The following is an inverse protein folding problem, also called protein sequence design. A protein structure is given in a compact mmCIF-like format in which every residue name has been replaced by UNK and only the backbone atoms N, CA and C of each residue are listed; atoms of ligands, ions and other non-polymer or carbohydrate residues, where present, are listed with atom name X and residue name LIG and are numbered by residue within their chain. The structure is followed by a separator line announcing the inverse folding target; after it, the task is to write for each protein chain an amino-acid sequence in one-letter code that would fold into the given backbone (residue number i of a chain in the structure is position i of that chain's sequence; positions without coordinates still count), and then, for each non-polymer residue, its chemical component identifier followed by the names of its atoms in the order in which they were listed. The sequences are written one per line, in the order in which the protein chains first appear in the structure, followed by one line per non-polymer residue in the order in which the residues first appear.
data_IF_044129190761
#
_entry.id   IF_044129190761
#
_cell.length_a   1.000
_cell.length_b   1.000
_cell.length_c   1.000
_cell.angle_alpha   90.00
_cell.angle_beta   90.00
_cell.angle_gamma   90.00
#
_symmetry.space_group_name_H-M   'P 1'
#
loop_
_entity.id
_entity.type
_entity.pdbx_description
1 polymer ?
#
# COMPACT_ATOMS: atom_id res chain seq x y z
N UNK A 1 -6.87 -8.42 -61.40
CA UNK A 1 -6.15 -9.04 -60.57
C UNK A 1 -5.83 -7.94 -59.25
N UNK A 2 -6.89 -7.12 -59.31
CA UNK A 2 -6.83 -6.24 -57.94
C UNK A 2 -7.42 -5.83 -56.47
N UNK A 3 -8.80 -7.24 -56.37
CA UNK A 3 -9.04 -7.74 -55.30
C UNK A 3 -8.51 -8.53 -54.73
N UNK A 4 -6.87 -9.06 -54.89
CA UNK A 4 -6.45 -9.90 -53.91
C UNK A 4 -5.33 -8.88 -53.02
N UNK A 5 -4.58 -7.90 -53.81
CA UNK A 5 -4.43 -7.04 -52.76
C UNK A 5 -4.73 -6.30 -51.80
N UNK A 6 -6.03 -5.88 -52.21
CA UNK A 6 -6.74 -5.09 -50.56
C UNK A 6 -7.30 -6.10 -49.78
N UNK A 7 -7.12 -7.68 -50.15
CA UNK A 7 -7.67 -8.26 -49.33
C UNK A 7 -6.06 -8.72 -48.27
N UNK A 8 -5.22 -9.07 -48.89
CA UNK A 8 -3.89 -9.09 -48.03
C UNK A 8 -3.34 -8.28 -47.21
N UNK A 9 -3.70 -6.60 -47.63
CA UNK A 9 -3.34 -5.39 -46.57
C UNK A 9 -4.68 -5.73 -45.56
N UNK A 10 -5.97 -5.90 -46.04
CA UNK A 10 -7.07 -6.12 -45.15
C UNK A 10 -6.66 -6.96 -43.92
N UNK A 11 -6.00 -8.41 -43.98
CA UNK A 11 -5.88 -9.08 -43.06
C UNK A 11 -4.35 -8.76 -41.99
N UNK A 12 -3.78 -7.99 -42.78
CA UNK A 12 -2.50 -7.63 -41.93
C UNK A 12 -2.83 -6.83 -40.99
N UNK A 13 -3.62 -5.78 -41.89
CA UNK A 13 -4.31 -4.63 -40.66
C UNK A 13 -5.38 -5.16 -39.16
N UNK A 14 -6.17 -6.44 -39.73
CA UNK A 14 -7.10 -6.93 -38.91
C UNK A 14 -6.23 -7.57 -37.66
N UNK A 15 -5.16 -8.52 -37.94
CA UNK A 15 -4.29 -9.52 -37.13
C UNK A 15 -3.69 -8.08 -36.14
N UNK A 16 -2.96 -6.40 -36.99
CA UNK A 16 -2.07 -5.94 -35.67
C UNK A 16 -3.46 -5.27 -34.73
N UNK A 17 -4.54 -4.62 -35.50
CA UNK A 17 -5.95 -4.18 -34.41
C UNK A 17 -6.08 -5.31 -33.52
N UNK A 18 -6.13 -6.58 -34.19
CA UNK A 18 -6.43 -7.75 -32.74
C UNK A 18 -5.31 -7.52 -31.79
N UNK A 19 -4.12 -7.74 -32.12
CA UNK A 19 -3.04 -8.00 -31.34
C UNK A 19 -3.03 -7.06 -30.37
N UNK A 20 -3.03 -5.51 -31.06
CA UNK A 20 -3.39 -4.34 -29.98
C UNK A 20 -4.59 -4.33 -28.78
N UNK A 21 -5.57 -5.17 -29.36
CA UNK A 21 -7.03 -5.27 -28.55
C UNK A 21 -6.44 -6.18 -27.30
N UNK A 22 -5.73 -7.18 -27.70
CA UNK A 22 -5.02 -8.30 -26.70
C UNK A 22 -4.20 -7.71 -25.36
N UNK A 23 -3.29 -6.89 -26.19
CA UNK A 23 -2.58 -6.22 -25.41
C UNK A 23 -3.02 -5.28 -24.77
N UNK A 24 -4.10 -4.52 -25.04
CA UNK A 24 -4.79 -3.45 -24.01
C UNK A 24 -5.38 -4.05 -23.07
N UNK A 25 -6.38 -6.06 -23.14
CA UNK A 25 -6.89 -6.39 -22.32
C UNK A 25 -5.91 -6.88 -21.09
N UNK A 26 -4.64 -7.06 -21.91
CA UNK A 26 -3.91 -7.65 -21.28
C UNK A 26 -2.98 -6.91 -20.13
N UNK A 27 -2.73 -5.56 -20.57
CA UNK A 27 -2.07 -4.73 -19.79
C UNK A 27 -3.46 -3.69 -18.89
N UNK A 28 -4.58 -4.50 -18.92
CA UNK A 28 -5.94 -3.88 -17.90
C UNK A 28 -5.80 -4.90 -16.78
N UNK A 29 -5.98 -6.00 -17.38
CA UNK A 29 -5.66 -6.93 -16.44
C UNK A 29 -4.36 -6.72 -15.70
N UNK A 30 -3.29 -6.96 -15.97
CA UNK A 30 -1.76 -6.85 -15.09
C UNK A 30 -2.17 -5.17 -14.61
N UNK A 31 -2.27 -4.29 -14.76
CA UNK A 31 -2.62 -2.87 -13.75
C UNK A 31 -3.63 -3.56 -13.03
N UNK A 32 -4.64 -4.17 -12.96
CA UNK A 32 -5.38 -4.34 -11.99
C UNK A 32 -4.79 -5.21 -11.17
N UNK A 33 -3.94 -6.25 -11.09
CA UNK A 33 -3.00 -7.15 -10.58
C UNK A 33 -2.43 -6.53 -9.84
N UNK A 34 -1.71 -5.71 -10.53
CA UNK A 34 -0.78 -4.84 -9.64
C UNK A 34 -1.06 -4.07 -8.67
N UNK A 35 -2.37 -3.35 -9.39
CA UNK A 35 -2.99 -2.83 -8.01
C UNK A 35 -3.78 -3.55 -6.44
N UNK A 36 -4.03 -4.81 -7.15
CA UNK A 36 -4.36 -6.07 -5.79
C UNK A 36 -2.96 -6.30 -5.10
N UNK A 37 -1.96 -6.42 -5.75
CA UNK A 37 -0.88 -6.88 -5.08
C UNK A 37 -0.22 -5.67 -4.11
N UNK A 38 -0.30 -4.00 -4.64
CA UNK A 38 -0.12 -2.87 -4.09
C UNK A 38 -1.13 -2.81 -2.79
N UNK A 39 -2.70 -3.23 -2.41
CA UNK A 39 -3.55 -3.87 -1.52
C UNK A 39 -2.60 -4.46 -0.74
N UNK A 40 -1.82 -5.34 -0.61
CA UNK A 40 -1.68 -6.20 0.53
C UNK A 40 -0.46 -5.54 1.04
N UNK A 41 0.23 -5.29 0.21
CA UNK A 41 1.58 -4.15 1.07
C UNK A 41 0.77 -3.14 1.93
N UNK A 42 0.00 -2.17 1.40
CA UNK A 42 -0.22 -1.04 2.13
C UNK A 42 -1.10 -2.05 3.60
N UNK A 43 -1.61 -2.76 3.78
CA UNK A 43 -2.23 -3.62 4.71
C UNK A 43 -0.99 -4.01 6.20
N UNK A 44 -0.48 -4.70 5.37
CA UNK A 44 0.69 -4.94 6.41
C UNK A 44 1.69 -3.93 6.92
N UNK A 45 1.98 -3.23 6.04
CA UNK A 45 2.21 -1.96 6.51
C UNK A 45 1.43 -0.89 7.45
N UNK A 46 0.50 -1.05 7.29
CA UNK A 46 -0.73 0.00 8.20
C UNK A 46 -0.28 -0.90 9.66
N UNK A 47 -0.70 -2.42 9.78
CA UNK A 47 -0.41 -3.25 10.84
C UNK A 47 0.57 -2.80 11.66
N UNK A 48 1.52 -2.57 10.86
CA UNK A 48 3.11 -2.82 11.37
C UNK A 48 3.12 -1.12 12.21
N UNK A 49 3.21 -0.04 11.90
CA UNK A 49 3.00 1.29 12.12
C UNK A 49 1.75 1.01 13.26
N UNK A 50 1.05 0.49 13.13
CA UNK A 50 -0.29 0.98 14.05
C UNK A 50 0.60 0.06 15.42
N UNK A 51 0.85 -1.24 15.35
CA UNK A 51 1.62 -1.76 16.65
C UNK A 51 3.14 -1.84 16.78
N UNK A 52 3.94 -0.49 16.55
CA UNK A 52 5.26 0.09 16.79
C UNK A 52 4.00 1.45 17.60
N UNK A 53 3.03 1.97 16.84
CA UNK A 53 2.68 3.37 17.87
C UNK A 53 2.08 3.04 19.59
N UNK A 54 1.56 1.46 19.77
CA UNK A 54 1.01 1.24 20.39
C UNK A 54 2.19 1.11 21.58
N UNK A 55 3.34 0.02 21.14
CA UNK A 55 4.67 -0.65 22.00
C UNK A 55 5.17 0.84 22.50
N UNK A 56 5.24 1.75 21.33
CA UNK A 56 6.03 3.10 22.03
C UNK A 56 5.20 3.59 23.40
N UNK A 57 3.84 3.73 23.12
CA UNK A 57 3.36 4.54 23.76
C UNK A 57 3.33 3.90 25.10
N UNK A 58 3.05 2.77 24.86
CA UNK A 58 3.23 1.57 26.71
C UNK A 58 5.05 1.81 27.02
N UNK A 59 5.50 2.08 26.34
CA UNK A 59 7.27 2.40 26.69
C UNK A 59 7.32 3.62 27.44
N UNK A 60 6.46 4.88 26.92
CA UNK A 60 6.37 5.96 27.31
C UNK A 60 5.76 6.14 28.60
N UNK A 61 4.83 5.49 28.69
CA UNK A 61 3.50 5.16 29.87
C UNK A 61 4.99 4.54 30.93
N UNK A 62 5.04 3.45 30.91
CA UNK A 62 6.12 2.77 31.74
C UNK A 62 7.39 3.70 32.23
N UNK A 63 7.70 4.35 31.29
CA UNK A 63 9.36 5.49 31.78
C UNK A 63 8.68 6.70 32.73
N UNK A 64 7.21 7.04 32.67
CA UNK A 64 7.07 7.97 32.69
C UNK A 64 6.22 7.32 34.12
N UNK A 65 6.11 6.41 34.50
CA UNK A 65 5.32 5.81 36.05
C UNK A 65 6.80 5.68 36.49
N UNK A 66 7.86 4.70 35.87
CA UNK A 66 8.80 4.77 36.59
C UNK A 66 9.68 5.99 37.11
N UNK A 67 9.79 7.37 36.26
CA UNK A 67 10.60 8.31 36.44
C UNK A 67 9.80 9.07 37.77
N UNK A 68 8.47 8.81 37.92
CA UNK A 68 7.78 9.42 39.21
C UNK A 68 7.76 8.71 40.39
N UNK A 69 8.19 7.28 39.86
CA UNK A 69 7.96 6.25 41.58
C UNK A 69 9.19 6.54 41.95
N UNK A 70 10.54 6.80 41.03
CA UNK A 70 11.79 7.23 41.91
C UNK A 70 12.09 8.42 42.17
N UNK A 71 11.54 9.60 41.95
CA UNK A 71 11.77 10.68 42.13
C UNK A 71 10.66 11.37 42.65
N UNK A 72 9.61 11.05 42.69
CA UNK A 72 8.56 11.82 43.30
C UNK A 72 7.78 13.19 42.43
N UNK A 73 8.46 13.09 41.64
CA UNK A 73 7.99 14.76 40.89
C UNK A 73 7.20 14.34 39.94
N UNK A 74 6.16 14.71 39.80
CA UNK A 74 4.46 15.05 38.99
C UNK A 74 4.93 15.23 36.77
N UNK A 75 6.36 15.85 36.94
CA UNK A 75 6.31 16.01 35.38
C UNK A 75 6.92 14.45 34.94
N UNK A 76 7.10 13.79 36.04
CA UNK A 76 7.95 12.56 34.65
C UNK A 76 6.41 11.71 34.47
N UNK A 77 4.87 12.44 34.98
CA UNK A 77 4.20 11.52 34.59
C UNK A 77 3.52 12.17 33.08
N UNK A 78 3.94 13.07 32.53
CA UNK A 78 3.64 14.11 31.40
C UNK A 78 3.94 13.16 30.40
N UNK A 79 4.78 12.06 29.62
CA UNK A 79 4.59 10.99 28.97
C UNK A 79 3.10 10.27 29.19
N UNK A 80 3.18 9.41 29.98
CA UNK A 80 2.20 9.28 30.67
C UNK A 80 1.07 8.97 30.38
N UNK A 81 0.38 10.64 30.72
CA UNK A 81 -0.83 11.42 30.21
C UNK A 81 -0.76 11.59 28.50
N UNK A 82 -0.37 12.02 28.05
CA UNK A 82 0.11 11.96 26.72
C UNK A 82 0.41 10.69 26.08
N UNK A 83 0.71 9.75 26.22
CA UNK A 83 0.30 8.54 25.43
C UNK A 83 -0.97 7.82 26.02
N UNK A 84 -1.73 8.14 26.93
CA UNK A 84 -3.12 8.05 27.62
C UNK A 84 -3.94 8.49 26.47
N UNK A 85 -4.05 10.02 25.92
CA UNK A 85 -4.85 10.72 25.58
C UNK A 85 -4.85 10.28 24.03
N UNK A 86 -4.31 9.05 23.32
CA UNK A 86 -4.42 8.35 21.68
C UNK A 86 -5.14 7.57 21.40
#
# INVERSE_FOLDING_TARGET
MRFYFDKRVLIGFTITMLVLLMLGIFSYHSTQRLMDASNLETHASRVMNTAERVVKAMIDMESGQRGFLITGTEDFLEPYYDASSH
#
